data_IF_615391383327
#
_entry.id   IF_615391383327
#
_cell.length_a   1.000
_cell.length_b   1.000
_cell.length_c   1.000
_cell.angle_alpha   90.00
_cell.angle_beta   90.00
_cell.angle_gamma   90.00
#
_symmetry.space_group_name_H-M   'P 1'
#
loop_
_entity.id
_entity.type
_entity.pdbx_description
1 polymer ?
#
# COMPACT_ATOMS: atom_id res chain seq x y z
N UNK A 1 -12.09 -28.58 -10.09
CA UNK A 1 -11.34 -27.55 -9.25
C UNK A 1 -12.01 -25.89 -9.07
N UNK A 2 -12.68 -25.45 -8.15
CA UNK A 2 -13.37 -24.37 -8.61
C UNK A 2 -11.85 -23.52 -8.22
N UNK A 3 -12.47 -23.15 -9.36
CA UNK A 3 -11.23 -21.37 -9.48
C UNK A 3 -11.66 -20.19 -8.75
N UNK A 4 -10.94 -20.28 -7.44
CA UNK A 4 -11.14 -19.78 -6.39
C UNK A 4 -10.70 -18.04 -7.01
N UNK A 5 -11.44 -17.25 -7.81
CA UNK A 5 -10.58 -16.04 -8.20
C UNK A 5 -10.74 -15.08 -6.78
N UNK A 6 -9.32 -14.45 -6.13
CA UNK A 6 -9.12 -14.06 -5.21
C UNK A 6 -9.91 -12.48 -6.22
N UNK A 7 -10.52 -11.64 -5.42
CA UNK A 7 -10.57 -10.42 -6.12
C UNK A 7 -10.53 -9.00 -5.14
N UNK A 8 -10.03 -8.16 -5.38
CA UNK A 8 -9.77 -6.62 -4.81
C UNK A 8 -10.25 -5.80 -5.58
N UNK A 9 -11.42 -5.00 -4.82
CA UNK A 9 -11.89 -3.87 -5.76
C UNK A 9 -11.94 -4.09 -7.22
N UNK A 10 -12.16 -5.01 -7.28
CA UNK A 10 -12.65 -5.52 -9.15
C UNK A 10 -11.40 -5.68 -9.63
N UNK A 11 -10.03 -5.68 -9.09
CA UNK A 11 -9.18 -6.29 -9.44
C UNK A 11 -8.89 -8.01 -9.22
N UNK A 12 -8.79 -8.83 -10.35
CA UNK A 12 -8.41 -10.57 -10.19
C UNK A 12 -7.40 -10.26 -9.62
N UNK A 13 -6.95 -11.35 -8.80
CA UNK A 13 -5.40 -11.60 -8.03
C UNK A 13 -5.16 -13.44 -8.35
N UNK A 14 -4.27 -13.75 -9.05
CA UNK A 14 -3.60 -14.82 -8.99
C UNK A 14 -3.29 -15.54 -8.00
N UNK A 15 -2.42 -14.30 -6.85
CA UNK A 15 -1.93 -14.49 -5.78
C UNK A 15 -2.64 -13.98 -4.69
N UNK A 16 -3.22 -14.58 -2.86
CA UNK A 16 -3.43 -13.99 -1.94
C UNK A 16 -2.66 -13.31 -1.34
N UNK A 17 -1.43 -13.95 -1.57
CA UNK A 17 -0.25 -12.91 -1.12
C UNK A 17 0.24 -11.49 -1.40
N UNK A 18 0.24 -10.44 -0.68
CA UNK A 18 0.48 -9.22 -0.69
C UNK A 18 2.23 -8.76 -0.17
N UNK A 19 3.01 -8.32 -0.67
CA UNK A 19 4.41 -8.12 -0.42
C UNK A 19 4.89 -6.62 -0.21
N UNK A 20 5.14 -6.96 1.07
CA UNK A 20 5.96 -5.21 1.67
C UNK A 20 7.50 -4.94 0.78
N UNK A 21 7.46 -4.20 0.52
CA UNK A 21 8.98 -3.94 -0.80
C UNK A 21 9.90 -2.91 0.46
N UNK A 22 9.59 -2.49 1.80
CA UNK A 22 9.98 -1.62 2.86
C UNK A 22 11.42 -2.04 3.74
N UNK A 23 11.80 -3.15 3.11
CA UNK A 23 13.21 -3.61 4.32
C UNK A 23 13.89 -4.85 3.40
N UNK A 24 14.33 -4.36 2.32
CA UNK A 24 15.18 -5.43 1.52
C UNK A 24 16.19 -4.13 1.16
N UNK A 25 17.50 -4.91 1.31
CA UNK A 25 18.71 -4.09 0.95
C UNK A 25 18.34 -2.94 0.03
N UNK A 26 18.16 -3.83 -1.24
CA UNK A 26 17.81 -2.60 -2.55
C UNK A 26 16.78 -3.30 -3.76
N UNK A 27 16.65 -2.48 -4.33
CA UNK A 27 15.31 -3.07 -5.47
C UNK A 27 15.85 -3.76 -5.92
N UNK A 28 17.19 -4.34 -6.53
CA UNK A 28 17.07 -5.62 -7.24
C UNK A 28 16.70 -6.90 -6.31
N UNK A 29 17.16 -7.07 -4.91
CA UNK A 29 16.71 -8.02 -4.19
C UNK A 29 14.98 -7.94 -3.75
N UNK A 30 14.38 -6.42 -3.39
CA UNK A 30 13.25 -7.03 -3.74
C UNK A 30 12.33 -7.62 -5.27
N UNK A 31 12.74 -7.10 -5.93
CA UNK A 31 12.19 -7.03 -7.37
C UNK A 31 12.43 -8.97 -7.45
N UNK A 32 13.64 -9.46 -6.94
CA UNK A 32 13.81 -10.97 -6.95
C UNK A 32 13.11 -11.72 -5.60
N UNK A 33 12.61 -11.60 -4.63
CA UNK A 33 12.03 -11.47 -3.33
C UNK A 33 10.51 -11.77 -3.63
N UNK A 34 9.88 -10.44 -4.55
CA UNK A 34 8.45 -10.79 -5.14
C UNK A 34 8.56 -11.52 -6.50
N UNK A 35 9.75 -11.85 -7.27
CA UNK A 35 9.46 -12.78 -8.58
C UNK A 35 9.08 -14.11 -7.79
N UNK A 36 9.92 -14.45 -6.62
CA UNK A 36 9.92 -15.85 -5.88
C UNK A 36 8.67 -15.93 -5.48
N UNK A 37 8.19 -15.20 -4.75
CA UNK A 37 7.60 -15.05 -4.11
C UNK A 37 5.60 -15.36 -5.09
N UNK A 38 5.69 -14.94 -5.82
CA UNK A 38 5.00 -15.18 -7.08
C UNK A 38 3.36 -14.19 -7.04
N UNK A 39 3.72 -12.95 -6.19
CA UNK A 39 2.75 -12.63 -5.65
C UNK A 39 2.52 -11.54 -6.78
N UNK A 40 0.90 -10.81 -6.95
CA UNK A 40 0.70 -10.56 -8.00
C UNK A 40 0.50 -8.88 -7.50
N UNK A 41 0.43 -8.40 -6.06
CA UNK A 41 0.33 -7.31 -5.82
C UNK A 41 1.41 -6.75 -4.62
N UNK A 42 2.10 -5.79 -4.40
CA UNK A 42 2.97 -5.22 -3.82
C UNK A 42 2.74 -3.98 -2.81
N UNK A 43 2.76 -4.08 -1.22
CA UNK A 43 2.71 -2.72 -0.67
C UNK A 43 3.71 -1.72 -0.96
N UNK A 44 4.06 -0.23 -1.25
CA UNK A 44 4.54 0.62 -1.36
C UNK A 44 4.78 1.94 -0.17
N UNK A 45 5.46 2.55 0.15
CA UNK A 45 5.43 3.37 1.47
C UNK A 45 6.00 4.54 0.51
N UNK A 46 4.97 5.27 -0.12
CA UNK A 46 5.08 6.52 -0.88
C UNK A 46 6.08 7.55 -0.43
N UNK A 47 6.29 7.61 1.14
CA UNK A 47 7.67 8.56 1.24
C UNK A 47 8.49 7.83 1.89
N UNK A 48 8.76 6.90 1.54
CA UNK A 48 9.95 5.91 1.55
C UNK A 48 10.59 5.66 0.04
N UNK A 49 9.70 5.92 -1.12
CA UNK A 49 10.24 5.88 -2.25
C UNK A 49 10.86 6.42 -3.04
N UNK A 50 11.60 6.75 -3.51
CA UNK A 50 11.64 7.85 -4.38
C UNK A 50 11.07 7.65 -5.90
N UNK A 51 9.99 8.27 -6.00
CA UNK A 51 9.05 8.60 -6.72
C UNK A 51 9.28 9.71 -7.61
N UNK A 52 10.35 10.87 -7.46
CA UNK A 52 9.91 12.30 -8.17
C UNK A 52 11.24 12.33 -8.45
N UNK A 53 12.46 11.54 -8.38
CA UNK A 53 13.96 11.98 -8.69
C UNK A 53 14.58 11.25 -9.30
N UNK A 54 14.21 11.62 -11.08
CA UNK A 54 14.72 10.34 -11.96
C UNK A 54 16.14 10.36 -12.28
N UNK A 55 16.56 11.49 -11.48
CA UNK A 55 17.96 10.98 -11.17
C UNK A 55 18.87 9.35 -10.40
N UNK A 56 17.62 9.04 -9.72
CA UNK A 56 18.07 8.13 -9.00
C UNK A 56 17.10 6.65 -9.50
N UNK A 57 17.72 5.50 -9.29
CA UNK A 57 16.76 4.32 -9.32
C UNK A 57 15.19 3.83 -8.82
N UNK A 58 14.08 4.40 -9.12
CA UNK A 58 13.06 3.88 -9.08
C UNK A 58 12.97 2.34 -9.18
N UNK A 59 11.85 2.30 -7.54
CA UNK A 59 11.27 0.65 -8.12
C UNK A 59 10.40 0.15 -8.92
N UNK A 60 10.07 1.07 -9.60
CA UNK A 60 9.41 1.03 -11.10
C UNK A 60 10.21 0.27 -12.19
N UNK A 61 11.66 0.50 -12.34
CA UNK A 61 12.51 0.56 -13.30
C UNK A 61 12.27 -0.97 -12.61
N UNK A 62 12.52 -1.72 -11.56
CA UNK A 62 12.65 -2.90 -11.07
C UNK A 62 11.56 -4.01 -11.40
N UNK A 63 10.64 -3.17 -10.66
CA UNK A 63 9.19 -4.12 -11.11
C UNK A 63 8.25 -3.55 -11.91
N UNK A 64 7.93 -4.21 -12.92
CA UNK A 64 6.79 -3.38 -14.08
C UNK A 64 5.64 -3.48 -13.26
N UNK A 65 5.31 -2.18 -13.74
CA UNK A 65 3.89 -1.98 -13.42
C UNK A 65 2.68 -2.27 -14.12
N UNK A 66 2.90 -3.26 -15.61
CA UNK A 66 2.06 -3.90 -16.02
C UNK A 66 1.93 -5.29 -15.56
N UNK A 67 2.98 -5.92 -14.46
CA UNK A 67 2.45 -6.71 -14.21
C UNK A 67 2.29 -7.18 -12.90
N UNK A 68 3.14 -6.11 -12.29
CA UNK A 68 2.81 -6.28 -10.60
C UNK A 68 1.94 -5.10 -10.35
N UNK A 69 1.26 -4.68 -9.60
CA UNK A 69 -0.31 -4.02 -8.97
C UNK A 69 0.52 -3.48 -7.44
N UNK A 70 0.68 -2.35 -7.90
CA UNK A 70 1.29 -1.24 -6.74
C UNK A 70 -0.12 -0.99 -5.82
N UNK A 71 0.43 -1.23 -4.88
CA UNK A 71 -0.71 -0.44 -3.66
C UNK A 71 0.04 0.18 -2.70
N UNK A 72 0.13 1.39 -2.94
CA UNK A 72 0.74 2.70 -1.93
C UNK A 72 0.06 2.84 -0.97
N UNK A 73 0.92 3.00 0.15
CA UNK A 73 0.56 2.90 1.53
C UNK A 73 0.91 4.56 2.42
N UNK A 74 0.17 4.46 3.47
CA UNK A 74 0.71 6.16 4.04
C UNK A 74 1.71 5.75 5.12
N UNK A 75 2.37 4.83 5.33
CA UNK A 75 3.35 4.69 6.53
C UNK A 75 3.88 5.91 6.85
N UNK A 76 3.83 6.12 8.13
CA UNK A 76 4.42 7.03 8.62
C UNK A 76 3.81 8.58 8.51
N UNK A 77 2.64 8.71 8.27
CA UNK A 77 1.54 10.04 8.32
C UNK A 77 0.64 9.77 9.60
N UNK A 78 0.77 10.85 10.28
CA UNK A 78 0.08 11.48 11.39
C UNK A 78 -1.22 12.06 11.60
N UNK A 79 -1.14 12.64 10.52
CA UNK A 79 -2.51 13.32 10.67
C UNK A 79 -3.27 13.07 9.22
N UNK A 80 -4.61 13.22 8.76
CA UNK A 80 -5.31 12.77 8.09
C UNK A 80 -4.90 13.59 6.81
N UNK A 81 -4.34 15.09 6.86
CA UNK A 81 -4.00 15.88 5.83
C UNK A 81 -2.32 15.56 5.56
N UNK A 82 -1.88 14.74 6.07
CA UNK A 82 -0.59 13.98 5.70
C UNK A 82 -0.85 12.98 4.69
N UNK A 83 -1.74 12.41 4.90
CA UNK A 83 -2.42 10.72 4.51
C UNK A 83 -3.17 11.35 3.08
N UNK A 84 -3.56 12.40 2.81
CA UNK A 84 -4.38 12.93 2.15
C UNK A 84 -3.90 13.08 0.74
N UNK A 85 -2.38 14.01 1.48
CA UNK A 85 -1.76 14.58 0.66
C UNK A 85 -0.73 13.46 -0.09
N UNK A 86 -0.29 12.70 0.64
CA UNK A 86 0.83 11.46 0.46
C UNK A 86 -0.04 10.80 -0.88
N UNK A 87 -1.41 10.00 -0.86
CA UNK A 87 -2.15 9.62 -1.49
C UNK A 87 -2.55 10.29 -2.87
N UNK A 88 -2.70 11.39 -2.20
CA UNK A 88 -3.02 12.36 -3.69
C UNK A 88 -1.83 12.74 -4.70
N UNK A 89 -0.80 12.74 -3.94
CA UNK A 89 0.80 12.86 -4.94
C UNK A 89 0.94 11.05 -5.60
N UNK A 90 1.09 9.74 -4.77
CA UNK A 90 1.05 8.34 -5.42
C UNK A 90 -0.25 8.52 -6.78
N UNK A 91 -1.51 8.98 -6.84
CA UNK A 91 -2.35 9.12 -7.82
C UNK A 91 -1.80 10.13 -8.73
N UNK A 92 -1.16 11.03 -8.51
CA UNK A 92 -0.88 12.05 -9.63
C UNK A 92 0.99 10.96 -10.64
N UNK A 93 1.04 10.71 -9.81
CA UNK A 93 2.44 9.74 -10.44
C UNK A 93 2.22 8.49 -10.97
N UNK A 94 1.58 7.48 -10.47
CA UNK A 94 1.46 6.44 -10.63
C UNK A 94 -0.39 6.24 -11.42
N UNK A 95 -1.13 6.63 -11.13
CA UNK A 95 -2.63 6.46 -11.32
C UNK A 95 -2.92 6.01 -10.34
N UNK A 96 -2.54 5.73 -9.33
CA UNK A 96 -3.24 4.68 -8.61
C UNK A 96 -4.01 4.89 -7.50
N UNK A 97 -5.43 4.28 -7.90
CA UNK A 97 -6.66 4.35 -6.59
C UNK A 97 -7.37 3.67 -5.61
N UNK A 98 -6.23 2.60 -5.56
CA UNK A 98 -6.21 1.35 -5.20
C UNK A 98 -5.03 2.05 -4.05
N UNK A 99 -5.24 2.15 -2.57
CA UNK A 99 -4.52 2.41 -1.94
C UNK A 99 -4.53 1.55 -0.15
N UNK A 100 -3.59 1.91 0.41
CA UNK A 100 -3.70 0.90 1.79
C UNK A 100 -3.32 2.22 2.73
N UNK A 101 -4.53 2.63 3.33
CA UNK A 101 -4.55 3.66 4.27
C UNK A 101 -4.46 3.34 5.45
N UNK A 102 -3.19 4.20 6.62
CA UNK A 102 -3.03 4.16 7.39
C UNK A 102 -2.90 5.95 8.62
N UNK A 103 -3.51 6.20 9.33
CA UNK A 103 -3.15 7.10 10.19
C UNK A 103 -2.54 7.15 11.58
N UNK A 104 -1.37 7.30 11.94
CA UNK A 104 -0.60 6.28 13.04
C UNK A 104 -0.89 7.67 14.68
N UNK A 105 -1.72 7.74 15.26
CA UNK A 105 -1.69 8.30 16.68
C UNK A 105 -0.75 8.07 17.67
N UNK A 106 0.09 7.01 17.73
CA UNK A 106 1.16 6.98 18.61
C UNK A 106 2.52 6.49 18.00
N UNK A 107 3.99 7.51 18.12
CA UNK A 107 4.73 6.98 17.81
C UNK A 107 5.63 5.79 18.22
N UNK A 108 5.84 4.94 19.39
CA UNK A 108 6.53 4.05 19.82
C UNK A 108 5.05 2.70 19.86
N UNK A 109 3.89 2.69 19.61
CA UNK A 109 3.40 1.55 19.49
C UNK A 109 3.01 1.45 18.33
N UNK A 110 2.79 2.78 17.42
CA UNK A 110 2.20 2.70 16.10
C UNK A 110 0.98 2.44 16.06
N UNK A 111 -0.16 2.45 16.83
CA UNK A 111 -1.62 2.29 17.51
C UNK A 111 -2.24 3.16 15.77
N UNK A 112 -3.35 3.08 15.10
CA UNK A 112 -4.18 3.81 14.66
C UNK A 112 -4.96 5.23 14.96
N UNK A 113 -4.60 6.38 14.48
CA UNK A 113 -6.05 7.21 14.97
C UNK A 113 -6.86 6.83 13.77
N UNK A 114 -7.76 6.23 14.81
CA UNK A 114 -9.25 5.80 14.04
C UNK A 114 -10.09 6.71 13.08
N UNK A 115 -10.31 8.30 14.33
CA UNK A 115 -10.33 9.42 13.86
C UNK A 115 -10.44 9.90 12.55
N UNK A 116 -8.94 9.75 12.42
CA UNK A 116 -8.10 10.60 11.54
C UNK A 116 -8.45 9.67 10.20
N UNK A 117 -8.49 8.18 10.17
CA UNK A 117 -7.99 7.12 9.52
C UNK A 117 -9.39 7.36 8.64
N UNK A 118 -10.64 7.19 9.18
CA UNK A 118 -12.15 6.96 8.90
C UNK A 118 -12.03 8.42 7.96
N UNK A 119 -12.14 9.70 8.85
CA UNK A 119 -11.93 11.01 7.82
C UNK A 119 -10.97 10.97 6.61
N UNK A 120 -10.23 10.48 6.57
CA UNK A 120 -9.44 10.41 5.47
C UNK A 120 -9.90 8.96 4.38
N UNK A 121 -10.39 8.20 4.90
CA UNK A 121 -11.11 6.99 4.17
C UNK A 121 -12.38 7.76 3.75
N UNK A 122 -13.34 8.49 3.89
CA UNK A 122 -14.31 10.08 3.54
C UNK A 122 -13.91 10.44 2.39
N UNK A 123 -12.78 10.98 2.52
CA UNK A 123 -11.83 11.97 1.45
C UNK A 123 -11.68 10.95 0.64
N UNK A 124 -11.06 10.12 0.35
CA UNK A 124 -10.58 9.61 -0.52
C UNK A 124 -11.50 8.12 -1.41
N UNK A 125 -12.49 7.64 -0.59
CA UNK A 125 -13.99 7.68 -1.41
C UNK A 125 -14.31 8.73 -2.29
N UNK A 126 -15.02 9.56 -1.88
CA UNK A 126 -15.31 10.47 -2.65
C UNK A 126 -14.41 11.42 -3.71
N UNK A 127 -13.35 11.18 -3.45
CA UNK A 127 -12.58 11.05 -4.90
C UNK A 127 -12.45 10.27 -6.00
N UNK A 128 -12.96 9.00 -5.69
CA UNK A 128 -12.77 7.75 -6.12
C UNK A 128 -11.57 6.75 -5.92
N UNK A 129 -10.66 7.12 -4.84
CA UNK A 129 -9.82 6.15 -4.69
C UNK A 129 -10.72 5.15 -3.91
N UNK A 130 -9.88 3.71 -3.87
CA UNK A 130 -10.41 2.53 -3.15
C UNK A 130 -9.18 2.18 -2.16
N UNK A 131 -10.13 2.59 -0.71
CA UNK A 131 -9.12 2.42 0.24
C UNK A 131 -8.97 1.30 1.00
N UNK A 132 -7.87 0.31 1.25
CA UNK A 132 -7.81 -0.70 1.91
C UNK A 132 -7.46 -0.13 3.45
N UNK A 133 -7.94 -0.79 4.73
CA UNK A 133 -7.84 -0.06 5.97
C UNK A 133 -6.42 -0.70 6.74
N UNK A 134 -6.27 0.22 7.83
CA UNK A 134 -4.74 -0.78 8.16
C UNK A 134 -5.62 -1.99 8.65
N UNK A 135 -5.07 -3.01 8.95
CA UNK A 135 -5.46 -3.95 9.89
C UNK A 135 -5.70 -3.93 11.62
N UNK A 136 -5.68 -3.51 12.40
CA UNK A 136 -5.67 -2.61 13.24
C UNK A 136 -7.08 -2.38 13.44
N UNK A 137 -7.54 -2.17 12.53
CA UNK A 137 -9.10 -1.45 12.35
C UNK A 137 -9.88 -2.46 12.20
N UNK A 138 -9.60 -3.58 12.34
CA UNK A 138 -10.63 -4.35 11.97
C UNK A 138 -10.28 -5.26 13.53
N UNK A 139 -11.74 -6.21 13.97
CA UNK A 139 -11.67 -6.68 15.26
C UNK A 139 -10.12 -7.69 15.23
N UNK A 140 -9.17 -7.97 16.14
CA UNK A 140 -8.02 -8.82 15.82
C UNK A 140 -8.94 -10.09 15.81
N UNK A 141 -8.63 -10.49 14.54
CA UNK A 141 -9.41 -12.36 14.04
C UNK A 141 -8.17 -13.30 14.51
N UNK A 142 -7.02 -13.04 14.89
CA UNK A 142 -5.68 -13.67 15.71
C UNK A 142 -6.07 -13.56 16.60
N UNK A 143 -5.81 -14.75 17.60
CA UNK A 143 -5.86 -15.37 18.66
C UNK A 143 -4.26 -14.94 19.33
N UNK A 144 -4.00 -14.09 20.23
CA UNK A 144 -3.19 -13.54 20.83
C UNK A 144 -2.31 -15.34 20.95
N UNK A 145 -1.19 -15.48 20.75
CA UNK A 145 -0.67 -16.77 21.52
C UNK A 145 0.72 -16.46 22.22
#
# INVERSE_FOLDING_TARGET
>A
MTNDIFKIANIKLSSRLIVGTGKYKNFSETAKAVKASGADMVTVAVRRVNILDKKKPLLTDYLDPKKIIFLPNTAGCFSSDDALRTLRLAREIGGWKLVKLEVLGDKKTLYPNMIETIKSTKVLVKEGSKAVSYTHLTLPTTPYV
#
